data_IF_344632116377
#
_entry.id   IF_344632116377
#
_cell.length_a   1.000
_cell.length_b   1.000
_cell.length_c   1.000
_cell.angle_alpha   90.00
_cell.angle_beta   90.00
_cell.angle_gamma   90.00
#
_symmetry.space_group_name_H-M   'P 1'
#
loop_
_entity.id
_entity.type
_entity.pdbx_description
1 polymer ?
#
# COMPACT_ATOMS: atom_id res chain seq x y z
N UNK A 1 1.67 -7.94 4.86
CA UNK A 1 2.21 -6.10 5.16
C UNK A 1 2.76 -6.31 6.91
N UNK A 2 2.08 -6.49 7.62
CA UNK A 2 1.96 -5.95 9.33
C UNK A 2 3.49 -7.35 9.42
N UNK A 3 3.68 -8.01 9.39
CA UNK A 3 5.06 -8.78 9.35
C UNK A 3 6.07 -8.30 8.71
N UNK A 4 6.27 -8.02 7.07
CA UNK A 4 7.50 -7.25 6.58
C UNK A 4 7.58 -6.02 7.26
N UNK A 5 6.80 -5.46 7.78
CA UNK A 5 7.27 -3.97 8.29
C UNK A 5 7.51 -4.02 9.87
N UNK A 6 7.36 -5.50 10.55
CA UNK A 6 7.93 -5.37 12.25
C UNK A 6 9.28 -6.11 11.33
N UNK A 7 9.81 -6.78 10.51
CA UNK A 7 10.61 -7.21 10.27
C UNK A 7 11.78 -6.00 9.91
N UNK A 8 11.21 -5.00 8.98
CA UNK A 8 11.87 -4.00 8.83
C UNK A 8 12.18 -3.01 10.00
N UNK A 9 11.26 -2.71 10.80
CA UNK A 9 11.49 -2.45 12.03
C UNK A 9 12.56 -2.55 13.60
N UNK A 10 12.51 -3.91 13.16
CA UNK A 10 13.76 -4.92 13.94
C UNK A 10 14.55 -4.79 13.55
N UNK A 11 14.84 -4.83 12.21
CA UNK A 11 16.07 -4.79 11.78
C UNK A 11 17.05 -3.30 11.85
N UNK A 12 16.41 -2.45 11.91
CA UNK A 12 16.43 -0.92 12.57
C UNK A 12 16.94 -0.75 14.07
N UNK A 13 15.85 -1.60 14.93
CA UNK A 13 16.02 -1.42 15.59
C UNK A 13 17.33 -2.54 16.81
N UNK A 14 17.84 -3.31 16.09
CA UNK A 14 18.76 -4.42 15.97
C UNK A 14 20.57 -3.98 15.76
N UNK A 15 20.30 -3.30 14.52
CA UNK A 15 21.44 -3.00 13.45
C UNK A 15 21.92 -1.87 13.06
N UNK A 16 20.97 -0.85 13.57
CA UNK A 16 21.13 0.72 13.63
C UNK A 16 20.84 1.51 14.92
N UNK A 17 21.19 0.84 15.80
CA UNK A 17 20.78 1.35 17.27
C UNK A 17 22.12 2.66 17.67
N UNK A 18 22.92 2.87 17.00
CA UNK A 18 23.94 3.84 17.21
C UNK A 18 23.40 5.25 15.87
N UNK A 19 22.54 4.89 14.57
CA UNK A 19 22.35 5.79 13.84
C UNK A 19 20.38 6.16 13.73
N UNK A 20 19.65 5.21 14.77
CA UNK A 20 18.18 5.46 14.84
C UNK A 20 17.35 5.58 16.39
N UNK A 21 16.97 6.74 16.29
CA UNK A 21 16.01 7.17 17.62
C UNK A 21 15.24 5.97 17.90
N UNK A 22 14.09 6.15 16.52
CA UNK A 22 13.17 5.38 16.68
C UNK A 22 12.29 5.18 15.37
N UNK A 23 11.41 4.34 14.84
CA UNK A 23 10.67 3.39 14.29
C UNK A 23 8.92 3.60 14.18
N UNK A 24 8.67 4.35 13.54
CA UNK A 24 7.02 4.67 13.39
C UNK A 24 6.14 3.51 11.83
N UNK A 25 5.81 2.61 12.20
CA UNK A 25 5.14 1.78 11.22
C UNK A 25 3.60 2.15 11.01
N UNK A 26 3.09 2.30 9.43
CA UNK A 26 2.48 2.34 9.00
C UNK A 26 1.95 1.27 7.96
N UNK A 27 0.80 0.26 8.59
CA UNK A 27 0.69 -0.72 7.33
C UNK A 27 -0.78 -0.10 6.34
N UNK A 28 -0.93 -0.90 5.74
CA UNK A 28 -2.49 -0.33 4.64
C UNK A 28 -1.92 0.74 3.86
N UNK A 29 -1.36 1.31 3.99
CA UNK A 29 -0.94 3.09 2.85
C UNK A 29 0.60 3.00 3.03
N UNK A 30 0.88 3.60 1.47
CA UNK A 30 1.98 3.44 0.60
C UNK A 30 1.75 5.36 -0.18
N UNK A 31 2.38 5.32 -1.13
CA UNK A 31 2.94 6.50 -1.65
C UNK A 31 2.03 6.86 -2.73
N UNK A 32 1.43 5.18 -3.29
CA UNK A 32 0.30 5.05 -4.23
C UNK A 32 -1.03 5.27 -3.78
N UNK A 33 -1.01 5.34 -2.40
CA UNK A 33 -2.55 5.80 -1.79
C UNK A 33 -2.64 4.00 -0.01
N UNK A 34 -3.64 4.18 -0.24
CA UNK A 34 -4.45 3.07 0.55
C UNK A 34 -4.73 1.61 -0.09
N UNK A 35 -3.90 0.59 0.37
CA UNK A 35 -3.82 -0.91 0.05
C UNK A 35 -3.29 -1.90 1.06
N UNK A 36 -4.15 -2.85 1.58
CA UNK A 36 -3.89 -3.92 2.57
C UNK A 36 -2.32 -4.58 1.98
N UNK A 37 -1.79 -4.60 0.60
CA UNK A 37 -0.31 -4.94 0.68
C UNK A 37 0.64 -3.81 0.86
N UNK A 38 0.53 -2.62 0.76
CA UNK A 38 0.94 -1.59 1.35
C UNK A 38 1.75 -1.68 2.88
N UNK A 39 2.56 -0.35 2.92
CA UNK A 39 3.05 -0.11 4.29
C UNK A 39 4.09 0.99 3.87
N UNK A 40 4.12 1.88 4.98
CA UNK A 40 5.23 2.89 5.49
C UNK A 40 6.18 2.29 6.53
N UNK A 41 7.37 2.62 6.53
CA UNK A 41 7.99 2.87 7.97
C UNK A 41 8.66 4.30 7.94
N UNK A 42 9.00 4.92 8.97
CA UNK A 42 9.32 6.15 9.10
C UNK A 42 10.46 5.54 10.41
N UNK A 43 11.61 6.25 9.51
CA UNK A 43 12.90 6.15 10.43
C UNK A 43 13.71 7.57 11.04
N UNK A 44 12.89 7.69 12.48
CA UNK A 44 13.66 8.86 12.74
C UNK A 44 15.11 8.74 13.57
N UNK A 45 16.43 9.63 12.91
CA UNK A 45 17.41 9.27 13.06
C UNK A 45 17.88 10.12 14.42
N UNK A 46 19.08 9.90 15.35
CA UNK A 46 19.38 10.77 16.45
C UNK A 46 20.03 11.90 15.92
N UNK A 47 20.22 12.80 16.75
CA UNK A 47 20.79 14.51 16.44
C UNK A 47 21.93 14.43 15.59
N UNK A 48 22.43 15.50 14.54
CA UNK A 48 23.31 15.18 14.13
C UNK A 48 24.57 15.27 14.75
N UNK A 49 24.45 15.85 15.81
CA UNK A 49 25.61 15.78 16.77
C UNK A 49 26.11 14.23 17.36
N UNK A 50 25.27 13.67 17.35
CA UNK A 50 25.59 12.39 17.72
C UNK A 50 25.81 10.98 16.53
N UNK A 51 25.92 11.24 15.50
CA UNK A 51 26.12 11.05 13.86
C UNK A 51 27.01 11.62 12.94
N UNK A 52 28.01 11.97 13.49
CA UNK A 52 29.39 12.71 13.02
C UNK A 52 30.05 11.79 11.68
N UNK A 53 29.93 10.47 12.52
CA UNK A 53 30.58 9.40 11.34
C UNK A 53 29.91 8.79 10.38
N UNK A 54 30.80 8.90 9.10
CA UNK A 54 30.29 8.91 7.76
C UNK A 54 29.72 7.73 7.88
N UNK A 55 29.37 6.39 8.31
CA UNK A 55 28.43 5.33 8.13
C UNK A 55 27.18 5.31 8.95
N UNK A 56 26.96 6.79 9.96
CA UNK A 56 26.14 6.80 10.61
C UNK A 56 24.80 8.21 9.92
N UNK A 57 25.14 8.08 8.42
CA UNK A 57 24.89 9.39 7.83
C UNK A 57 23.92 8.76 7.36
N UNK A 58 22.32 9.35 6.69
CA UNK A 58 21.54 9.06 6.28
C UNK A 58 21.84 8.28 4.96
N UNK A 59 22.26 8.59 4.44
CA UNK A 59 22.64 7.95 2.97
C UNK A 59 23.37 5.93 3.05
N UNK A 60 24.23 6.35 4.23
CA UNK A 60 24.49 4.85 4.32
C UNK A 60 23.35 4.14 5.36
N UNK A 61 23.28 4.46 5.95
CA UNK A 61 21.91 3.72 6.73
C UNK A 61 20.96 3.53 5.80
N UNK A 62 20.34 4.24 5.05
CA UNK A 62 19.84 3.45 4.04
C UNK A 62 20.14 2.76 2.85
N UNK A 63 21.89 2.71 2.55
CA UNK A 63 22.16 1.87 1.84
C UNK A 63 22.29 0.81 2.31
N UNK A 64 22.40 0.43 3.39
CA UNK A 64 22.93 -0.89 4.17
C UNK A 64 21.21 -1.43 4.63
N UNK A 65 20.28 -0.50 4.48
CA UNK A 65 18.43 -0.82 4.54
C UNK A 65 18.00 -1.51 3.38
N UNK A 66 18.75 -0.80 2.31
CA UNK A 66 18.07 -1.62 1.07
C UNK A 66 19.41 -2.83 0.77
N UNK A 67 20.12 -3.43 1.36
CA UNK A 67 20.74 -4.60 1.04
C UNK A 67 20.21 -6.01 2.30
N UNK A 68 19.88 -5.13 3.56
CA UNK A 68 19.45 -6.19 3.98
C UNK A 68 18.08 -6.33 3.90
N UNK A 69 17.08 -5.79 3.08
CA UNK A 69 15.75 -5.53 2.50
C UNK A 69 15.79 -6.50 1.29
N UNK A 70 16.69 -6.56 0.51
CA UNK A 70 17.03 -7.38 -0.49
C UNK A 70 16.69 -8.76 -0.37
N UNK A 71 16.81 -9.21 0.35
CA UNK A 71 16.23 -11.13 0.72
C UNK A 71 15.34 -10.96 0.78
N UNK A 72 13.54 -10.23 1.20
CA UNK A 72 12.57 -9.58 1.70
C UNK A 72 12.13 -10.42 0.52
N UNK A 73 11.50 -11.52 0.27
CA UNK A 73 10.84 -12.07 -0.71
C UNK A 73 9.11 -11.86 -0.96
N UNK A 74 8.80 -11.75 0.37
CA UNK A 74 7.22 -11.01 0.08
C UNK A 74 6.77 -10.16 0.22
N UNK A 75 8.07 -9.21 -0.34
CA UNK A 75 7.42 -7.67 -0.51
C UNK A 75 8.80 -6.55 -1.10
N UNK A 76 8.49 -5.56 -2.05
CA UNK A 76 9.36 -5.48 -2.52
C UNK A 76 10.07 -3.64 -1.81
N UNK A 77 10.80 -4.00 -1.01
CA UNK A 77 11.40 -2.81 -0.01
C UNK A 77 12.26 -1.95 -0.77
N UNK A 78 11.64 -0.65 -0.41
CA UNK A 78 12.81 0.18 -0.71
C UNK A 78 12.65 1.41 0.42
N UNK A 79 14.36 1.98 0.50
CA UNK A 79 14.86 2.81 1.65
C UNK A 79 15.34 3.83 0.79
N UNK A 80 14.96 5.20 1.39
CA UNK A 80 15.61 6.26 1.00
C UNK A 80 15.56 7.45 1.61
N UNK A 81 16.48 8.64 1.64
CA UNK A 81 15.73 9.67 2.16
C UNK A 81 14.84 10.30 1.71
N UNK A 82 14.40 10.86 2.42
CA UNK A 82 12.89 11.94 1.50
C UNK A 82 14.07 13.20 1.05
N UNK A 83 13.37 13.84 0.36
CA UNK A 83 14.29 15.47 -0.14
C UNK A 83 14.07 16.18 1.03
N UNK A 84 15.19 16.94 0.58
CA UNK A 84 15.46 18.51 1.18
C UNK A 84 14.30 19.50 1.41
N UNK A 85 13.89 19.41 0.51
CA UNK A 85 12.51 20.12 0.25
C UNK A 85 10.85 19.31 -0.08
N UNK A 86 10.15 18.78 1.02
CA UNK A 86 9.02 18.05 0.51
C UNK A 86 8.15 17.87 -0.51
N UNK A 87 7.97 19.51 -0.79
CA UNK A 87 7.36 20.39 -1.61
C UNK A 87 7.31 19.94 -3.27
N UNK A 88 8.74 19.72 -3.35
CA UNK A 88 10.02 19.75 -4.43
C UNK A 88 9.36 18.26 -5.09
N UNK A 89 8.70 17.32 -4.29
CA UNK A 89 8.71 15.96 -4.77
C UNK A 89 9.52 14.80 -4.16
N UNK A 90 8.46 14.00 -4.43
CA UNK A 90 9.53 12.28 -3.75
C UNK A 90 10.64 11.79 -4.34
N UNK A 91 10.81 12.28 -5.53
CA UNK A 91 11.81 11.81 -6.67
C UNK A 91 12.77 12.64 -6.96
N UNK A 92 14.39 12.21 -6.70
CA UNK A 92 15.39 13.19 -7.93
C UNK A 92 15.05 12.37 -9.12
N UNK A 93 15.14 13.23 -10.20
CA UNK A 93 15.17 12.67 -11.66
C UNK A 93 13.65 13.57 -12.58
N UNK A 94 13.00 13.12 -13.01
CA UNK A 94 11.90 13.63 -13.98
C UNK A 94 10.96 12.17 -13.63
N UNK A 95 9.70 13.29 -13.95
CA UNK A 95 8.29 12.37 -14.07
C UNK A 95 8.16 12.40 -15.26
N UNK A 96 7.63 10.99 -15.71
CA UNK A 96 7.19 10.75 -16.82
C UNK A 96 5.98 9.90 -17.16
N UNK A 97 5.03 10.65 -18.33
CA UNK A 97 3.48 10.21 -17.95
C UNK A 97 3.53 9.79 -19.10
N UNK A 98 3.53 8.56 -19.62
CA UNK A 98 2.64 7.26 -20.50
C UNK A 98 1.06 7.53 -20.84
N UNK A 99 0.85 7.83 -21.89
CA UNK A 99 -0.71 8.20 -21.71
C UNK A 99 -1.12 7.05 -23.03
N UNK A 100 -2.20 6.40 -23.16
CA UNK A 100 -2.73 5.90 -24.12
C UNK A 100 -3.73 6.93 -25.11
N UNK A 101 -3.55 7.96 -26.40
CA UNK A 101 -4.40 8.15 -27.03
C UNK A 101 -4.39 7.75 -28.29
N UNK A 102 -4.10 6.61 -28.43
CA UNK A 102 -4.63 5.52 -29.50
C UNK A 102 -5.44 5.03 -29.34
N UNK A 103 -6.22 4.56 -28.18
CA UNK A 103 -7.20 3.93 -27.14
C UNK A 103 -7.07 2.73 -27.36
N UNK A 104 -5.94 2.07 -27.37
CA UNK A 104 -5.21 0.69 -27.42
C UNK A 104 -5.71 -0.04 -26.09
N UNK A 105 -6.43 0.74 -25.02
CA UNK A 105 -6.52 0.35 -23.77
C UNK A 105 -5.21 -0.24 -22.87
N UNK A 106 -6.08 -0.28 -21.48
CA UNK A 106 -4.95 -0.49 -20.48
C UNK A 106 -4.06 -1.95 -20.90
N UNK A 107 -4.45 -3.00 -21.12
CA UNK A 107 -3.57 -3.66 -21.80
C UNK A 107 -2.41 -2.93 -22.83
N UNK A 108 -2.31 -2.46 -23.72
CA UNK A 108 -1.41 -1.88 -24.43
C UNK A 108 -0.65 -0.92 -24.23
N UNK A 109 -1.31 -0.59 -23.20
CA UNK A 109 -0.33 0.73 -22.25
C UNK A 109 0.80 -0.29 -21.29
N UNK A 110 0.34 -1.23 -20.34
CA UNK A 110 0.76 -1.81 -19.83
C UNK A 110 2.00 -2.74 -20.53
N UNK A 111 1.73 -3.08 -21.75
CA UNK A 111 3.04 -3.56 -22.47
C UNK A 111 3.66 -2.10 -23.42
N UNK A 112 3.38 -1.26 -23.22
CA UNK A 112 4.51 0.25 -23.64
C UNK A 112 5.19 0.30 -22.30
N UNK A 113 4.60 0.19 -21.31
CA UNK A 113 5.61 0.85 -20.10
C UNK A 113 6.19 0.01 -20.02
N UNK A 114 6.20 -1.16 -19.66
CA UNK A 114 7.12 -2.56 -20.19
C UNK A 114 8.32 -2.39 -21.12
N UNK A 115 8.09 -1.95 -22.55
CA UNK A 115 8.64 -1.60 -23.30
C UNK A 115 9.62 -0.26 -23.12
N UNK A 116 9.16 0.44 -22.51
CA UNK A 116 9.88 1.86 -22.44
C UNK A 116 10.96 1.54 -20.94
N UNK A 117 10.36 0.90 -20.19
CA UNK A 117 11.12 0.30 -18.62
C UNK A 117 12.39 -0.27 -19.58
N UNK A 118 12.22 -1.62 -19.96
CA UNK A 118 13.46 -2.10 -21.09
C UNK A 118 14.44 -1.22 -21.41
N UNK A 119 13.81 -0.32 -22.30
CA UNK A 119 14.83 0.53 -22.89
C UNK A 119 14.97 1.68 -22.34
N UNK A 120 14.91 1.77 -20.91
CA UNK A 120 15.33 2.68 -20.21
C UNK A 120 16.54 2.34 -19.26
N UNK A 121 16.55 1.12 -18.86
CA UNK A 121 17.12 -0.15 -18.41
C UNK A 121 18.74 -0.15 -19.14
N UNK A 122 18.65 0.08 -20.29
CA UNK A 122 19.72 0.14 -21.26
C UNK A 122 20.42 1.18 -21.50
N UNK A 123 19.66 2.09 -21.00
CA UNK A 123 20.50 3.12 -21.28
C UNK A 123 21.34 3.79 -20.07
N UNK A 124 22.87 4.00 -20.10
CA UNK A 124 23.60 4.03 -19.11
C UNK A 124 23.59 5.63 -18.44
N UNK A 125 22.81 6.08 -19.03
CA UNK A 125 22.22 7.74 -18.31
C UNK A 125 21.39 7.83 -17.08
N UNK A 126 20.22 6.66 -17.64
CA UNK A 126 19.38 6.74 -16.82
C UNK A 126 19.38 5.05 -15.83
N UNK A 127 19.16 5.96 -14.56
CA UNK A 127 19.50 4.77 -13.44
C UNK A 127 17.97 4.95 -12.55
N UNK A 128 17.38 3.38 -12.27
CA UNK A 128 16.79 3.54 -10.78
C UNK A 128 15.15 3.98 -11.80
N UNK A 129 14.62 3.93 -12.90
CA UNK A 129 13.57 4.25 -13.54
C UNK A 129 12.17 2.90 -12.90
N UNK A 130 11.24 3.31 -12.47
CA UNK A 130 10.52 2.42 -11.97
C UNK A 130 8.78 3.14 -12.44
N UNK A 131 8.16 2.58 -12.27
CA UNK A 131 6.38 2.84 -12.06
C UNK A 131 6.08 3.73 -10.79
N UNK A 132 5.48 4.89 -11.00
CA UNK A 132 4.19 5.04 -9.92
C UNK A 132 3.15 4.93 -9.62
N UNK A 133 2.55 3.97 -10.64
CA UNK A 133 1.28 3.69 -10.32
C UNK A 133 1.41 1.95 -9.44
N UNK A 134 0.09 1.77 -8.89
CA UNK A 134 -0.12 0.83 -8.01
C UNK A 134 0.28 -0.90 -9.17
N UNK A 135 0.33 -1.56 -8.80
CA UNK A 135 0.16 -3.00 -9.44
C UNK A 135 -1.36 -3.21 -9.76
N UNK A 136 -1.49 -3.63 -11.13
CA UNK A 136 -2.83 -4.13 -11.40
C UNK A 136 -3.30 -5.52 -10.13
N UNK A 137 -5.06 -5.15 -9.65
CA UNK A 137 -5.34 -6.10 -8.49
C UNK A 137 -6.24 -6.77 -9.54
N UNK A 138 -6.29 -8.02 -9.24
CA UNK A 138 -8.35 -8.81 -9.80
C UNK A 138 -8.75 -8.13 -8.75
N UNK A 139 -10.03 -7.78 -9.31
CA UNK A 139 -11.40 -7.23 -9.09
C UNK A 139 -12.29 -8.07 -8.90
N UNK A 140 -13.71 -8.08 -8.62
CA UNK A 140 -14.77 -9.05 -8.45
C UNK A 140 -16.15 -7.81 -8.69
N UNK A 141 -16.49 -7.61 -9.89
CA UNK A 141 -18.23 -7.26 -9.86
C UNK A 141 -19.24 -8.11 -9.50
N UNK A 142 -19.78 -7.39 -8.60
CA UNK A 142 -21.06 -7.48 -7.91
C UNK A 142 -22.65 -7.50 -8.87
N UNK A 143 -22.66 -7.80 -9.46
CA UNK A 143 -23.89 -7.62 -10.76
C UNK A 143 -25.09 -8.30 -9.39
N UNK A 144 -26.05 -6.76 -9.46
CA UNK A 144 -27.30 -7.52 -8.94
C UNK A 144 -28.18 -7.26 -10.20
N UNK A 145 -29.05 -9.01 -9.67
CA UNK A 145 -30.47 -8.91 -10.72
C UNK A 145 -31.58 -7.82 -9.93
N UNK A 146 -31.63 -6.79 -10.44
CA UNK A 146 -32.79 -5.83 -9.87
C UNK A 146 -34.57 -6.69 -10.02
N UNK A 147 -34.21 -7.17 -11.22
CA UNK A 147 -35.55 -7.57 -11.60
C UNK A 147 -36.40 -8.73 -10.41
N UNK A 148 -35.78 -9.37 -10.31
CA UNK A 148 -35.56 -10.67 -8.94
C UNK A 148 -36.02 -10.07 -8.00
N UNK A 149 -34.83 -8.76 -7.53
CA UNK A 149 -35.00 -8.01 -6.21
C UNK A 149 -36.30 -7.45 -6.13
N UNK A 150 -36.77 -6.97 -7.54
CA UNK A 150 -38.04 -6.17 -7.14
C UNK A 150 -39.24 -7.38 -6.93
N UNK A 151 -39.26 -8.46 -7.41
CA UNK A 151 -40.33 -9.15 -7.67
C UNK A 151 -40.63 -10.09 -6.26
N UNK A 152 -39.20 -10.04 -5.42
CA UNK A 152 -38.95 -10.63 -3.79
C UNK A 152 -39.21 -9.39 -3.35
N UNK A 153 -39.60 -8.57 -3.50
CA UNK A 153 -39.74 -7.21 -2.66
C UNK A 153 -38.40 -6.92 -2.20
N UNK A 154 -37.06 -7.43 -2.37
CA UNK A 154 -36.05 -6.86 -1.39
C UNK A 154 -35.02 -5.21 -2.22
N UNK A 155 -35.21 -4.30 -1.12
CA UNK A 155 -34.89 -3.28 -1.57
C UNK A 155 -33.21 -3.83 -1.85
N UNK A 156 -32.84 -2.72 -3.16
CA UNK A 156 -31.62 -2.82 -3.86
C UNK A 156 -30.44 -2.45 -2.50
N UNK A 157 -31.00 -1.17 -1.91
CA UNK A 157 -30.16 -0.79 -0.63
C UNK A 157 -29.67 -1.38 0.67
N UNK A 158 -30.68 -2.64 0.43
CA UNK A 158 -30.30 -3.78 1.56
C UNK A 158 -29.77 -4.84 1.03
N UNK A 159 -29.24 -5.00 -0.16
CA UNK A 159 -28.09 -5.81 -0.72
C UNK A 159 -26.78 -5.54 -0.69
N UNK A 160 -27.32 -4.01 -1.11
CA UNK A 160 -25.25 -2.94 -1.50
C UNK A 160 -25.32 -2.79 0.43
N UNK A 161 -25.62 -2.62 1.11
CA UNK A 161 -25.70 -2.42 2.77
C UNK A 161 -25.09 -3.74 3.02
N UNK A 162 -25.81 -4.71 2.84
CA UNK A 162 -25.42 -6.11 3.79
C UNK A 162 -23.73 -6.57 2.84
N UNK A 163 -23.83 -6.32 1.27
CA UNK A 163 -22.15 -6.88 0.71
C UNK A 163 -21.16 -5.91 1.01
N UNK A 164 -21.62 -4.65 1.84
CA UNK A 164 -20.33 -3.35 1.70
C UNK A 164 -20.31 -3.74 3.09
N UNK A 165 -21.31 -4.19 4.18
CA UNK A 165 -20.99 -4.27 6.07
C UNK A 165 -19.92 -5.94 5.88
N UNK A 166 -20.25 -6.45 4.95
CA UNK A 166 -19.63 -8.03 5.51
C UNK A 166 -18.38 -8.12 4.84
N UNK A 167 -18.16 -7.54 3.39
CA UNK A 167 -16.80 -7.10 2.54
C UNK A 167 -15.82 -6.22 3.12
N UNK A 168 -16.62 -4.96 2.92
CA UNK A 168 -15.73 -3.50 3.56
C UNK A 168 -15.57 -3.25 4.75
N UNK A 169 -16.60 -3.56 5.43
CA UNK A 169 -17.07 -2.89 6.81
C UNK A 169 -18.03 -2.11 7.32
N UNK A 170 -18.67 -1.73 8.04
CA UNK A 170 -19.22 -0.45 8.20
C UNK A 170 -19.27 0.21 9.68
N UNK A 171 -18.92 1.64 9.59
CA UNK A 171 -18.80 2.45 10.52
C UNK A 171 -20.24 1.69 11.22
N UNK A 172 -20.04 2.04 12.89
CA UNK A 172 -20.91 1.79 13.94
C UNK A 172 -21.15 3.18 14.51
N UNK A 173 -20.16 2.97 15.15
CA UNK A 173 -19.79 4.03 16.45
C UNK A 173 -18.32 4.33 17.36
N UNK A 174 -18.28 5.30 18.21
CA UNK A 174 -16.94 5.44 18.18
C UNK A 174 -17.22 4.84 19.99
N UNK A 175 -16.42 4.31 20.84
CA UNK A 175 -16.07 4.66 22.10
C UNK A 175 -14.68 4.93 22.43
N UNK A 176 -14.68 5.50 23.87
CA UNK A 176 -13.47 6.06 24.16
C UNK A 176 -12.65 4.58 25.17
N UNK A 177 -11.05 4.54 25.18
CA UNK A 177 -10.35 3.63 25.80
C UNK A 177 -9.44 4.18 25.88
N UNK A 178 -8.73 4.22 27.44
CA UNK A 178 -7.52 4.68 27.30
C UNK A 178 -7.03 6.27 26.90
N UNK A 179 -8.14 7.25 26.82
CA UNK A 179 -7.98 8.62 26.47
C UNK A 179 -8.32 8.60 24.83
N UNK A 180 -8.36 7.45 24.03
CA UNK A 180 -8.24 7.69 22.81
C UNK A 180 -9.91 7.41 22.43
N UNK A 181 -10.56 7.90 21.60
CA UNK A 181 -11.36 7.35 20.43
C UNK A 181 -11.29 6.07 19.48
N UNK A 182 -11.38 4.86 19.87
CA UNK A 182 -11.85 3.93 18.89
C UNK A 182 -12.96 3.91 18.41
N UNK A 183 -12.88 3.27 16.91
CA UNK A 183 -13.87 3.02 15.77
C UNK A 183 -14.27 1.87 16.72
N UNK A 184 -15.29 1.61 16.20
CA UNK A 184 -16.37 0.10 16.51
C UNK A 184 -16.59 0.34 14.81
N UNK A 185 -16.08 -1.47 14.45
CA UNK A 185 -16.48 -1.20 13.05
C UNK A 185 -17.38 -2.67 13.24
N UNK A 186 -18.53 -2.97 11.91
CA UNK A 186 -19.12 -4.01 11.58
C UNK A 186 -18.33 -5.21 10.33
N UNK A 187 -18.10 -5.76 10.70
CA UNK A 187 -17.23 -6.87 9.03
C UNK A 187 -17.50 -8.31 9.53
N UNK A 188 -17.98 -9.40 8.40
CA UNK A 188 -17.97 -10.64 8.45
C UNK A 188 -16.44 -10.94 8.61
N UNK A 189 -16.14 -12.14 9.61
CA UNK A 189 -15.21 -12.32 9.57
C UNK A 189 -14.53 -12.96 8.54
N UNK A 190 -13.07 -13.59 8.63
CA UNK A 190 -12.51 -13.70 7.56
C UNK A 190 -12.60 -14.88 6.98
N UNK A 191 -13.32 -16.33 7.40
CA UNK A 191 -13.60 -17.32 6.60
C UNK A 191 -15.01 -17.32 6.02
N UNK A 192 -15.29 -15.72 6.01
CA UNK A 192 -17.27 -15.66 5.52
C UNK A 192 -16.72 -14.38 4.59
N UNK A 193 -15.40 -13.83 4.04
CA UNK A 193 -15.42 -13.07 2.92
C UNK A 193 -14.30 -13.25 2.22
N UNK A 194 -13.60 -14.05 2.34
CA UNK A 194 -11.85 -14.63 1.46
C UNK A 194 -12.19 -15.06 0.14
N UNK A 195 -13.42 -15.66 -0.37
CA UNK A 195 -14.17 -16.25 -1.38
C UNK A 195 -15.30 -15.52 -2.11
N UNK A 196 -15.23 -15.20 -3.23
CA UNK A 196 -16.65 -14.37 -3.88
C UNK A 196 -17.41 -15.62 -3.82
N UNK A 197 -17.71 -17.01 -3.71
CA UNK A 197 -18.50 -17.87 -3.26
C UNK A 197 -18.80 -17.48 -1.79
N UNK A 198 -17.90 -17.03 -1.02
CA UNK A 198 -18.71 -16.53 0.38
C UNK A 198 -20.22 -15.33 0.43
N UNK A 199 -20.45 -15.08 -1.13
CA UNK A 199 -21.17 -14.18 -1.19
C UNK A 199 -22.78 -14.51 -0.95
N UNK A 200 -22.69 -16.48 -1.35
CA UNK A 200 -23.90 -17.26 -1.51
C UNK A 200 -24.48 -17.71 -0.28
N UNK A 201 -23.15 -17.15 1.33
CA UNK A 201 -23.37 -17.38 2.36
C UNK A 201 -24.54 -15.91 2.92
N UNK A 202 -24.45 -14.90 2.25
CA UNK A 202 -25.42 -13.61 3.16
C UNK A 202 -27.02 -13.57 2.72
N UNK A 203 -27.42 -13.20 3.67
CA UNK A 203 -29.19 -13.04 3.05
C UNK A 203 -29.63 -12.25 3.68
N UNK A 204 -30.50 -11.31 3.08
CA UNK A 204 -31.10 -10.12 2.94
C UNK A 204 -32.70 -10.41 3.26
N UNK A 205 -33.22 -9.36 3.89
CA UNK A 205 -34.46 -9.50 4.24
C UNK A 205 -35.20 -8.76 3.59
N UNK A 206 -36.68 -9.36 2.85
CA UNK A 206 -37.92 -8.51 2.37
C UNK A 206 -38.10 -8.15 3.19
#
# INVERSE_FOLDING_TARGET
TKEVTKKIARYFDENEKEAVESCMIISGIGFSGRAQNNGMVFIKLKDWKLRNRADLKVKAVAGRAMMAFSGIREAMVFAFPPPAVVELGIAKGFDFELLDRGGLGHQGLIEAQYQLLGMAAQDPRITAVRPNGMEDVSEYRVDVDWEKAGALGVPISSIHNTVSAAFGSAYVNDFVKGGSVKRVFVQADAPYRMLPKDLDKLYVRN
#
